data_IF_654767069791
#
_entry.id   IF_654767069791
#
_cell.length_a   1.000
_cell.length_b   1.000
_cell.length_c   1.000
_cell.angle_alpha   90.00
_cell.angle_beta   90.00
_cell.angle_gamma   90.00
#
_symmetry.space_group_name_H-M   'P 1'
#
loop_
_entity.id
_entity.type
_entity.pdbx_description
1 polymer ?
#
# COMPACT_ATOMS: atom_id res chain seq x y z
N UNK A 1 -11.16 45.50 1.65
CA UNK A 1 -11.36 46.76 3.02
C UNK A 1 -9.33 46.19 2.84
N UNK A 2 -8.96 47.85 2.44
CA UNK A 2 -7.48 48.08 2.48
C UNK A 2 -7.13 48.74 3.91
N UNK A 3 -6.08 48.26 4.10
CA UNK A 3 -5.02 49.06 4.95
C UNK A 3 -3.83 49.82 4.45
N UNK A 4 -3.59 51.49 5.21
CA UNK A 4 -3.11 52.44 4.41
C UNK A 4 -1.85 52.37 5.50
N UNK A 5 -0.69 52.84 4.75
CA UNK A 5 0.31 52.94 5.93
C UNK A 5 0.93 54.07 7.00
N UNK A 6 1.53 53.80 8.07
CA UNK A 6 2.23 54.51 8.60
C UNK A 6 3.87 54.62 8.71
N UNK A 7 4.44 55.48 8.54
CA UNK A 7 5.69 56.46 8.39
C UNK A 7 6.43 56.60 9.59
N UNK A 8 7.68 56.24 9.86
CA UNK A 8 8.65 56.95 10.71
C UNK A 8 8.02 57.70 12.20
N UNK A 9 8.62 57.03 13.10
CA UNK A 9 9.83 57.54 13.87
C UNK A 9 11.24 57.10 13.85
N UNK A 10 12.01 58.02 13.63
CA UNK A 10 13.89 58.04 13.86
C UNK A 10 13.47 57.41 15.54
N UNK A 11 14.39 56.05 15.94
CA UNK A 11 15.56 56.41 17.05
C UNK A 11 16.83 56.02 16.83
N UNK A 12 18.01 56.06 16.58
CA UNK A 12 19.05 55.84 16.20
C UNK A 12 19.34 54.87 17.59
N UNK A 13 20.34 54.08 17.56
CA UNK A 13 21.36 53.34 18.00
C UNK A 13 21.41 52.08 18.09
N UNK A 14 22.20 51.51 17.59
CA UNK A 14 22.98 49.78 17.69
C UNK A 14 22.55 49.38 16.73
N UNK A 15 23.33 49.46 15.46
CA UNK A 15 23.67 48.48 14.41
C UNK A 15 24.35 47.69 15.27
N UNK A 16 23.84 46.62 15.68
CA UNK A 16 24.63 45.42 15.88
C UNK A 16 25.23 44.79 15.08
N UNK A 17 26.47 45.37 14.92
CA UNK A 17 27.49 44.36 13.70
C UNK A 17 27.60 43.43 14.26
N UNK A 18 26.66 42.51 13.45
CA UNK A 18 27.17 41.00 13.58
C UNK A 18 28.75 41.06 12.57
N UNK A 19 29.85 39.84 13.56
CA UNK A 19 30.65 40.05 12.52
C UNK A 19 30.56 39.59 11.24
N UNK A 20 30.79 39.89 10.58
CA UNK A 20 30.53 39.49 9.09
C UNK A 20 32.15 38.21 8.45
N UNK A 21 32.73 37.78 9.52
CA UNK A 21 33.14 36.23 9.48
C UNK A 21 32.59 35.27 9.51
N UNK A 22 31.58 34.83 10.19
CA UNK A 22 30.72 33.68 10.19
C UNK A 22 29.40 33.41 8.84
N UNK A 23 29.15 34.53 8.22
CA UNK A 23 28.46 34.12 6.93
C UNK A 23 29.42 33.46 5.93
N UNK A 24 29.20 31.82 6.18
CA UNK A 24 30.15 31.05 5.18
C UNK A 24 28.78 31.35 4.09
N UNK A 25 29.96 31.44 3.19
CA UNK A 25 28.91 31.81 1.94
C UNK A 25 27.98 30.23 1.07
N UNK A 26 26.92 30.87 0.47
CA UNK A 26 26.39 29.24 -0.03
C UNK A 26 27.00 28.29 -0.65
N UNK A 27 28.13 28.39 -1.39
CA UNK A 27 29.12 27.35 -2.01
C UNK A 27 29.99 27.23 -0.75
N UNK A 28 30.44 27.60 0.03
CA UNK A 28 31.28 26.94 1.51
C UNK A 28 30.14 26.01 2.50
N UNK A 29 29.04 26.70 2.35
CA UNK A 29 27.60 25.81 2.89
C UNK A 29 27.36 23.99 2.24
N UNK A 30 27.52 24.65 0.69
CA UNK A 30 27.40 23.77 -0.19
C UNK A 30 28.30 22.59 -0.15
N UNK A 31 29.51 23.34 -0.16
CA UNK A 31 30.66 22.53 -0.21
C UNK A 31 30.91 21.56 0.97
N UNK A 32 30.66 21.96 2.35
CA UNK A 32 30.34 21.01 3.50
C UNK A 32 29.54 20.03 3.82
N UNK A 33 28.21 20.25 3.17
CA UNK A 33 27.10 19.54 2.71
C UNK A 33 27.65 18.36 2.06
N UNK A 34 28.43 18.92 0.90
CA UNK A 34 29.06 17.57 -0.19
C UNK A 34 30.24 16.83 0.34
N UNK A 35 31.21 17.53 1.52
CA UNK A 35 31.82 17.02 2.39
C UNK A 35 31.60 16.10 3.34
N UNK A 36 30.35 15.99 3.99
CA UNK A 36 29.82 15.34 4.91
C UNK A 36 28.65 14.38 4.19
N UNK A 37 28.24 14.63 2.91
CA UNK A 37 28.02 13.59 1.85
C UNK A 37 29.27 12.72 1.22
N UNK A 38 30.13 12.28 2.27
CA UNK A 38 31.19 11.03 2.13
C UNK A 38 30.40 9.90 1.30
N UNK A 39 30.00 9.35 -0.07
CA UNK A 39 30.23 7.89 -0.29
C UNK A 39 29.97 6.96 0.46
N UNK A 40 28.68 6.95 1.37
CA UNK A 40 28.16 6.00 2.19
C UNK A 40 28.65 4.51 1.60
N UNK A 41 30.01 4.06 2.04
CA UNK A 41 30.26 2.93 1.19
C UNK A 41 29.40 1.80 1.43
N UNK A 42 29.34 1.14 0.45
CA UNK A 42 28.25 0.06 0.46
C UNK A 42 28.20 -0.82 1.49
N UNK A 43 29.07 -1.23 2.16
CA UNK A 43 29.35 -1.98 3.77
C UNK A 43 28.67 -0.81 4.47
N UNK A 44 28.56 0.05 4.51
CA UNK A 44 28.13 1.09 5.70
C UNK A 44 26.87 1.28 5.48
N UNK A 45 26.28 1.80 4.40
CA UNK A 45 24.94 1.80 4.42
C UNK A 45 24.08 0.25 4.34
N UNK A 46 24.72 -1.02 4.01
CA UNK A 46 24.30 -1.66 4.67
C UNK A 46 23.35 -2.24 5.90
N UNK A 47 24.84 -2.15 6.90
CA UNK A 47 24.92 -2.11 8.22
C UNK A 47 24.06 -0.60 8.85
N UNK A 48 23.75 0.12 8.08
CA UNK A 48 23.08 1.09 8.64
C UNK A 48 21.45 0.88 8.40
N UNK A 49 21.17 0.60 7.15
CA UNK A 49 20.00 -0.50 7.19
C UNK A 49 19.52 -1.74 7.93
N UNK A 50 20.42 -2.02 7.77
CA UNK A 50 20.35 -3.55 9.02
C UNK A 50 19.41 -2.77 10.50
N UNK A 51 20.31 -2.54 11.17
CA UNK A 51 20.40 -1.35 12.25
C UNK A 51 19.09 -0.91 11.98
N UNK A 52 18.06 -0.07 11.30
CA UNK A 52 17.25 0.58 10.83
C UNK A 52 16.28 -0.35 11.25
N UNK A 53 16.35 -1.78 10.15
CA UNK A 53 15.60 -2.87 10.29
C UNK A 53 15.33 -3.05 11.61
N UNK A 54 16.47 -3.20 12.45
CA UNK A 54 15.94 -3.99 13.78
C UNK A 54 15.50 -2.97 14.72
N UNK A 55 16.04 -2.07 14.63
CA UNK A 55 15.16 -0.82 15.83
C UNK A 55 13.62 -0.67 15.05
N UNK A 56 13.37 -0.20 14.09
CA UNK A 56 11.39 -0.02 13.09
C UNK A 56 10.67 -1.66 13.88
N UNK A 57 11.73 -2.72 13.68
CA UNK A 57 11.19 -4.22 13.97
C UNK A 57 11.13 -4.77 15.51
N UNK A 58 11.79 -3.65 16.46
CA UNK A 58 11.92 -3.55 17.80
C UNK A 58 10.34 -3.49 18.55
N UNK A 59 10.24 -4.53 19.57
CA UNK A 59 9.12 -4.46 20.25
C UNK A 59 8.03 -4.64 19.30
N UNK A 60 7.75 -4.58 17.95
CA UNK A 60 6.95 -4.47 16.63
C UNK A 60 6.67 -5.44 15.99
N UNK A 61 7.83 -6.64 15.77
CA UNK A 61 8.23 -7.85 14.82
C UNK A 61 7.06 -8.69 14.65
N UNK A 62 6.39 -9.21 15.65
CA UNK A 62 4.96 -9.63 15.00
C UNK A 62 4.09 -9.03 14.23
N UNK A 63 3.69 -8.23 14.52
CA UNK A 63 2.94 -7.02 13.68
C UNK A 63 3.41 -6.88 12.50
N UNK A 64 4.44 -6.32 12.21
CA UNK A 64 5.11 -6.10 11.20
C UNK A 64 5.14 -7.51 10.18
N UNK A 65 5.41 -8.49 10.60
CA UNK A 65 5.27 -10.03 10.23
C UNK A 65 3.98 -10.34 9.08
N UNK A 66 3.40 -10.26 10.55
CA UNK A 66 2.21 -10.78 10.02
C UNK A 66 1.10 -9.45 9.19
N UNK A 67 0.95 -8.59 9.00
CA UNK A 67 0.70 -7.36 8.03
C UNK A 67 1.35 -7.21 6.71
N UNK A 68 2.98 -7.70 7.24
CA UNK A 68 3.56 -7.82 5.54
C UNK A 68 3.62 -8.95 4.96
N UNK A 69 3.48 -9.98 5.69
CA UNK A 69 2.82 -11.63 5.27
C UNK A 69 1.20 -11.85 4.42
N UNK A 70 0.20 -10.92 5.03
CA UNK A 70 -0.95 -10.56 4.74
C UNK A 70 -0.80 -9.95 3.46
N UNK A 71 0.02 -9.09 3.37
CA UNK A 71 0.10 -7.88 1.90
C UNK A 71 0.91 -8.42 1.00
N UNK A 72 1.80 -9.28 0.87
CA UNK A 72 2.07 -10.52 0.20
C UNK A 72 0.81 -11.38 -0.36
N UNK A 73 0.46 -11.90 0.42
CA UNK A 73 -1.26 -12.36 0.02
C UNK A 73 -1.92 -11.59 -1.14
N UNK A 74 -2.54 -10.39 -0.43
CA UNK A 74 -3.29 -9.32 -1.05
C UNK A 74 -2.47 -9.04 -2.57
N UNK A 75 -0.95 -8.55 -2.67
CA UNK A 75 -0.88 -8.31 -4.13
C UNK A 75 -0.92 -9.79 -4.75
N UNK A 76 -0.59 -11.02 -4.54
CA UNK A 76 -0.98 -12.05 -4.88
C UNK A 76 -2.60 -12.87 -5.62
N UNK A 77 -2.91 -12.45 -4.71
CA UNK A 77 -4.66 -12.00 -5.31
C UNK A 77 -4.96 -11.70 -6.39
N UNK A 78 -4.94 -10.30 -5.93
CA UNK A 78 -4.85 -8.97 -6.62
C UNK A 78 -4.09 -8.79 -8.33
N UNK A 79 -2.87 -9.52 -8.14
CA UNK A 79 -2.18 -9.56 -9.63
C UNK A 79 -2.94 -10.47 -10.54
N UNK A 80 -3.45 -11.40 -9.73
CA UNK A 80 -4.31 -13.20 -10.57
C UNK A 80 -5.49 -12.72 -11.35
N UNK A 81 -6.39 -11.69 -10.63
CA UNK A 81 -7.29 -11.42 -10.91
C UNK A 81 -7.22 -10.53 -11.67
N UNK A 82 -6.32 -9.51 -12.00
CA UNK A 82 -5.95 -8.11 -12.63
C UNK A 82 -5.46 -8.77 -13.71
N UNK A 83 -4.78 -9.55 -14.14
CA UNK A 83 -3.71 -10.39 -15.08
C UNK A 83 -4.84 -11.04 -16.24
N UNK A 84 -5.61 -12.05 -15.13
CA UNK A 84 -6.61 -12.93 -15.85
C UNK A 84 -7.91 -12.72 -16.71
N UNK A 85 -8.61 -11.95 -15.90
CA UNK A 85 -9.95 -11.40 -15.83
C UNK A 85 -10.04 -10.57 -17.29
N UNK A 86 -8.78 -10.01 -17.81
CA UNK A 86 -9.38 -9.29 -19.41
C UNK A 86 -9.47 -10.52 -20.56
N UNK A 87 -8.63 -11.05 -20.30
CA UNK A 87 -8.13 -12.45 -20.81
C UNK A 87 -9.42 -13.31 -20.95
N UNK A 88 -10.56 -13.37 -19.75
CA UNK A 88 -11.30 -14.34 -19.78
C UNK A 88 -12.42 -13.41 -20.11
N UNK A 89 -12.24 -11.93 -20.28
CA UNK A 89 -13.50 -11.74 -20.66
C UNK A 89 -13.29 -11.17 -22.18
N UNK A 90 -12.13 -11.52 -22.94
CA UNK A 90 -11.87 -11.56 -24.44
C UNK A 90 -12.43 -13.21 -24.63
N UNK A 91 -11.86 -13.77 -23.93
CA UNK A 91 -12.33 -15.45 -24.41
C UNK A 91 -13.53 -15.93 -24.27
N UNK A 92 -14.47 -15.40 -23.30
CA UNK A 92 -15.88 -15.70 -22.70
C UNK A 92 -16.47 -14.56 -23.40
N UNK A 93 -16.41 -13.61 -23.56
CA UNK A 93 -17.72 -12.40 -24.32
C UNK A 93 -16.68 -12.33 -25.72
N UNK A 94 -17.00 -13.36 -26.60
CA UNK A 94 -16.98 -13.22 -28.03
C UNK A 94 -17.39 -12.61 -28.77
N UNK A 95 -18.49 -12.13 -28.84
CA UNK A 95 -19.65 -10.95 -28.76
C UNK A 95 -19.32 -9.42 -28.73
N UNK A 96 -18.50 -9.22 -27.85
CA UNK A 96 -17.98 -8.33 -27.61
C UNK A 96 -16.49 -7.76 -27.93
N UNK A 97 -16.30 -7.08 -29.04
CA UNK A 97 -15.04 -6.59 -29.80
C UNK A 97 -14.03 -6.05 -29.31
N UNK A 98 -14.41 -5.60 -27.96
CA UNK A 98 -13.92 -4.57 -26.38
C UNK A 98 -13.63 -5.15 -25.30
N UNK A 99 -14.39 -6.30 -25.04
CA UNK A 99 -14.49 -6.90 -23.67
C UNK A 99 -13.42 -6.67 -22.72
N UNK A 100 -12.61 -7.11 -23.18
CA UNK A 100 -11.00 -6.64 -22.49
C UNK A 100 -10.51 -5.25 -22.28
N UNK A 101 -10.92 -4.46 -22.58
CA UNK A 101 -10.84 -3.01 -22.59
C UNK A 101 -11.93 -2.57 -21.92
N UNK A 102 -12.47 -2.79 -21.82
CA UNK A 102 -14.19 -2.18 -21.20
C UNK A 102 -14.07 -3.02 -19.83
N UNK A 103 -14.03 -4.29 -19.37
CA UNK A 103 -13.46 -4.79 -18.34
C UNK A 103 -12.18 -3.59 -17.49
N UNK A 104 -11.16 -3.05 -17.70
CA UNK A 104 -10.08 -2.43 -17.17
C UNK A 104 -10.47 -0.85 -17.39
N UNK A 105 -11.76 -0.50 -17.85
CA UNK A 105 -12.44 0.87 -17.83
C UNK A 105 -13.20 0.62 -16.66
N UNK A 106 -14.12 -0.36 -16.31
CA UNK A 106 -14.92 -0.61 -15.24
C UNK A 106 -14.24 -0.50 -14.13
N UNK A 107 -12.78 -1.43 -14.07
CA UNK A 107 -12.06 -1.70 -12.89
C UNK A 107 -11.56 0.21 -12.63
N UNK A 108 -10.58 0.88 -13.66
CA UNK A 108 -10.70 2.18 -13.38
C UNK A 108 -11.54 3.13 -12.73
N UNK A 109 -12.64 3.08 -12.90
CA UNK A 109 -13.83 3.80 -12.34
C UNK A 109 -14.01 4.12 -11.19
N UNK A 110 -14.14 2.58 -11.13
CA UNK A 110 -14.62 2.03 -9.63
C UNK A 110 -12.94 2.07 -8.90
N UNK A 111 -12.22 1.94 -8.96
CA UNK A 111 -10.67 2.45 -8.45
C UNK A 111 -10.94 3.67 -7.84
N UNK A 112 -11.69 5.15 -8.78
CA UNK A 112 -11.50 6.34 -8.29
C UNK A 112 -12.34 6.48 -6.93
N UNK A 113 -13.14 5.76 -7.12
CA UNK A 113 -14.54 5.49 -6.23
C UNK A 113 -13.80 4.70 -4.39
N UNK A 114 -12.68 3.75 -4.68
CA UNK A 114 -12.50 3.17 -3.47
C UNK A 114 -11.78 3.87 -2.54
N UNK A 115 -11.33 5.21 -3.31
CA UNK A 115 -10.16 5.31 -1.76
C UNK A 115 -11.09 6.77 -1.20
N UNK A 116 -11.94 7.73 -1.38
CA UNK A 116 -13.01 8.18 -0.04
C UNK A 116 -14.16 7.44 0.47
N UNK A 117 -14.67 6.19 -0.11
CA UNK A 117 -15.30 5.47 0.21
C UNK A 117 -15.32 4.72 1.28
N UNK A 118 -13.57 4.13 1.06
CA UNK A 118 -13.18 3.22 2.38
C UNK A 118 -12.62 4.16 3.16
N UNK A 119 -12.34 5.39 2.88
CA UNK A 119 -11.10 6.42 3.94
C UNK A 119 -13.02 7.03 4.68
N UNK A 120 -13.42 7.13 4.19
CA UNK A 120 -14.88 7.83 5.22
C UNK A 120 -15.06 6.43 5.96
N UNK A 121 -15.13 4.92 5.55
CA UNK A 121 -15.96 3.94 6.62
C UNK A 121 -14.73 3.82 7.33
N UNK A 122 -13.22 3.64 7.68
CA UNK A 122 -12.23 3.33 8.45
C UNK A 122 -12.25 4.98 9.42
N UNK A 123 -12.68 6.00 9.37
CA UNK A 123 -12.72 6.92 10.21
C UNK A 123 -13.90 6.39 11.18
N UNK A 124 -14.92 5.51 10.47
CA UNK A 124 -16.15 5.23 11.39
C UNK A 124 -15.57 4.07 12.33
N UNK A 125 -15.10 2.96 11.79
CA UNK A 125 -14.90 1.73 11.98
C UNK A 125 -12.93 0.90 12.37
N UNK A 126 -12.39 1.93 12.18
CA UNK A 126 -10.88 1.56 12.34
C UNK A 126 -10.69 1.27 10.92
N UNK A 127 -9.22 1.25 11.21
CA UNK A 127 -8.90 1.12 9.46
C UNK A 127 -8.22 -0.49 9.35
N UNK A 128 -7.82 -1.01 10.71
CA UNK A 128 -7.89 -2.63 10.56
C UNK A 128 -9.02 -3.34 10.31
N UNK A 129 -10.30 -3.12 10.41
CA UNK A 129 -11.99 -3.91 10.34
C UNK A 129 -12.13 -3.34 8.86
N UNK A 130 -12.07 -2.41 8.30
CA UNK A 130 -11.67 -1.71 6.85
C UNK A 130 -11.15 -2.78 5.82
N UNK A 131 -10.21 -2.59 6.69
CA UNK A 131 -8.63 -3.93 5.54
C UNK A 131 -9.75 -5.14 5.54
N UNK A 132 -9.82 -5.65 6.85
CA UNK A 132 -10.82 -6.88 6.53
C UNK A 132 -12.11 -7.34 6.18
N UNK A 133 -12.61 -6.34 5.81
CA UNK A 133 -13.63 -6.51 5.22
C UNK A 133 -13.60 -5.95 3.39
N UNK A 134 -12.83 -5.13 3.36
CA UNK A 134 -11.96 -5.17 2.03
C UNK A 134 -11.54 -6.67 1.62
N UNK A 135 -10.49 -7.28 1.89
CA UNK A 135 -10.20 -8.04 1.84
C UNK A 135 -11.00 -9.80 1.33
N UNK A 136 -11.90 -9.64 2.79
CA UNK A 136 -13.24 -10.29 1.96
C UNK A 136 -14.02 -10.36 1.22
N UNK A 137 -14.70 -8.92 0.74
CA UNK A 137 -15.03 -8.61 -0.59
C UNK A 137 -14.33 -8.98 -1.43
N UNK A 138 -12.94 -8.76 -1.80
CA UNK A 138 -12.48 -9.11 -2.81
C UNK A 138 -11.84 -10.42 -3.12
N UNK A 139 -11.67 -11.10 -1.70
CA UNK A 139 -12.39 -13.21 -1.74
C UNK A 139 -13.29 -13.23 -2.49
N UNK A 140 -14.32 -12.63 -2.39
CA UNK A 140 -15.54 -12.84 -2.51
C UNK A 140 -15.80 -12.25 -4.29
N UNK A 141 -15.54 -11.11 -4.80
CA UNK A 141 -14.86 -11.04 -5.94
C UNK A 141 -14.52 -11.97 -6.99
N UNK A 142 -13.32 -12.47 -6.40
CA UNK A 142 -12.86 -13.65 -7.53
C UNK A 142 -13.33 -15.01 -7.70
N UNK A 143 -14.52 -15.18 -6.67
CA UNK A 143 -15.89 -16.58 -7.07
C UNK A 143 -16.37 -15.90 -7.89
N UNK A 144 -17.01 -14.65 -8.41
CA UNK A 144 -17.96 -14.70 -8.98
C UNK A 144 -18.17 -14.85 -10.38
N UNK A 145 -16.60 -15.16 -10.99
CA UNK A 145 -16.74 -15.40 -12.66
C UNK A 145 -16.47 -16.49 -12.44
N UNK A 146 -16.46 -18.19 -11.40
CA UNK A 146 -16.87 -19.15 -11.14
C UNK A 146 -18.15 -19.51 -11.05
N UNK A 147 -19.49 -18.60 -10.34
CA UNK A 147 -20.58 -19.17 -10.10
C UNK A 147 -21.38 -18.23 -10.92
N UNK A 148 -21.25 -17.12 -11.71
CA UNK A 148 -21.96 -16.40 -12.36
C UNK A 148 -21.36 -16.55 -14.54
N UNK A 149 -21.81 -17.70 -14.61
CA UNK A 149 -21.04 -17.43 -16.21
C UNK A 149 -21.31 -16.23 -17.25
N UNK A 150 -20.21 -15.90 -17.97
CA UNK A 150 -20.37 -14.86 -19.49
C UNK A 150 -20.36 -13.41 -18.02
N UNK A 151 -21.04 -12.51 -18.78
CA UNK A 151 -20.09 -10.84 -18.44
C UNK A 151 -20.89 -10.48 -17.22
N UNK A 152 -22.35 -11.08 -16.36
CA UNK A 152 -22.29 -10.60 -14.98
C UNK A 152 -20.83 -11.21 -14.04
N UNK A 153 -20.52 -12.59 -13.92
CA UNK A 153 -19.33 -12.70 -12.93
C UNK A 153 -18.43 -11.83 -13.43
N UNK A 154 -17.65 -11.59 -14.76
CA UNK A 154 -16.47 -11.02 -15.03
C UNK A 154 -16.93 -9.56 -14.88
N UNK A 155 -18.00 -8.74 -15.26
CA UNK A 155 -18.38 -6.99 -14.50
C UNK A 155 -17.92 -6.96 -13.04
N UNK A 156 -19.06 -7.96 -12.36
CA UNK A 156 -19.12 -8.10 -11.40
C UNK A 156 -17.38 -8.30 -10.27
N UNK A 157 -16.67 -9.01 -10.86
CA UNK A 157 -15.18 -8.95 -10.37
C UNK A 157 -14.52 -7.70 -10.18
N UNK A 158 -14.64 -7.25 -12.22
CA UNK A 158 -14.17 -5.95 -12.43
C UNK A 158 -14.44 -4.72 -11.24
N UNK A 159 -15.79 -4.84 -11.12
CA UNK A 159 -16.55 -3.37 -9.86
C UNK A 159 -15.48 -3.89 -8.82
N UNK A 160 -16.20 -4.84 -8.22
CA UNK A 160 -15.53 -5.35 -6.87
C UNK A 160 -13.74 -5.54 -6.54
N UNK A 161 -12.66 -5.17 -7.92
CA UNK A 161 -11.03 -5.60 -7.94
C UNK A 161 -11.04 -3.84 -8.15
N UNK A 162 -12.17 -3.55 -8.68
CA UNK A 162 -11.42 -1.84 -8.53
C UNK A 162 -11.62 -0.80 -7.62
N UNK A 163 -13.06 -1.40 -6.98
CA UNK A 163 -13.63 -1.08 -5.45
C UNK A 163 -12.53 -1.39 -4.41
N UNK A 164 -12.09 -2.38 -4.96
CA UNK A 164 -11.32 -2.80 -2.79
C UNK A 164 -9.88 -2.29 -3.04
N UNK A 165 -9.19 -2.82 -4.53
CA UNK A 165 -7.52 -2.54 -4.36
C UNK A 165 -7.13 -1.28 -3.73
N UNK A 166 -7.40 -0.19 -4.18
CA UNK A 166 -6.60 1.27 -3.69
C UNK A 166 -7.15 1.31 -2.25
N UNK A 167 -8.02 1.14 -1.91
CA UNK A 167 -8.48 0.88 -0.57
C UNK A 167 -7.49 0.38 0.53
N UNK A 168 -7.74 -1.17 -0.10
CA UNK A 168 -6.62 -2.39 0.30
C UNK A 168 -5.00 -1.51 1.28
N UNK A 169 -4.48 -1.07 -0.07
CA UNK A 169 -3.09 -0.88 -0.18
C UNK A 169 -3.72 0.83 0.76
N UNK A 170 -4.26 1.30 0.72
CA UNK A 170 -4.51 2.80 1.59
C UNK A 170 -4.47 2.42 3.12
N UNK A 171 -5.25 1.52 3.22
CA UNK A 171 -5.61 0.96 4.62
C UNK A 171 -4.24 0.34 5.59
N UNK A 172 -3.63 -0.58 4.69
CA UNK A 172 -2.34 -1.23 5.19
C UNK A 172 -0.94 -0.25 4.98
N UNK A 173 -1.31 0.57 3.82
CA UNK A 173 0.09 1.29 4.23
C UNK A 173 -0.24 2.09 5.52
N UNK A 174 -1.25 3.04 5.84
CA UNK A 174 -1.67 3.67 7.07
C UNK A 174 -1.41 2.71 8.26
N UNK A 175 -1.84 1.48 8.07
CA UNK A 175 -1.72 0.36 9.26
C UNK A 175 -0.34 0.65 9.70
N UNK A 176 0.68 0.29 8.45
CA UNK A 176 1.99 -0.04 8.55
C UNK A 176 2.94 1.45 9.08
N UNK A 177 2.45 2.44 8.40
CA UNK A 177 2.85 3.77 8.82
C UNK A 177 2.81 4.21 10.65
N UNK A 178 1.82 3.64 11.03
CA UNK A 178 1.24 4.23 12.49
C UNK A 178 1.86 2.71 13.90
N UNK A 179 2.32 1.75 12.93
CA UNK A 179 3.20 0.76 13.88
C UNK A 179 4.43 1.36 14.55
N UNK A 180 5.07 2.21 13.84
CA UNK A 180 6.49 2.84 14.35
C UNK A 180 6.91 4.27 13.56
N UNK A 181 6.27 5.21 14.19
CA UNK A 181 6.58 6.72 13.10
C UNK A 181 7.84 6.97 12.89
N UNK A 182 8.74 6.57 13.27
CA UNK A 182 10.01 6.91 13.59
C UNK A 182 10.76 6.53 12.26
N UNK A 183 9.94 5.06 11.92
CA UNK A 183 10.61 4.35 11.11
C UNK A 183 9.62 3.89 9.90
N UNK A 184 8.64 5.10 9.54
CA UNK A 184 7.81 5.04 8.75
C UNK A 184 7.77 4.59 6.95
N UNK A 185 8.87 5.59 6.70
CA UNK A 185 9.11 5.80 5.40
C UNK A 185 9.71 4.04 5.06
N UNK A 186 10.61 4.10 5.80
CA UNK A 186 11.25 2.36 5.69
C UNK A 186 10.38 0.86 5.76
N UNK A 187 9.45 1.59 6.91
CA UNK A 187 8.44 -0.12 7.25
C UNK A 187 7.24 0.35 5.54
N UNK A 188 7.19 1.54 5.46
CA UNK A 188 6.12 1.57 3.80
C UNK A 188 6.85 0.76 2.97
N UNK A 189 8.16 1.09 2.69
CA UNK A 189 9.43 0.66 1.86
C UNK A 189 9.07 -0.89 1.21
N UNK A 190 9.69 -1.26 2.85
CA UNK A 190 9.02 -3.14 3.13
C UNK A 190 7.87 -3.36 2.75
N UNK A 191 6.93 -2.87 3.10
CA UNK A 191 5.48 -3.49 2.73
C UNK A 191 5.42 -3.12 1.20
N UNK A 192 5.22 -2.16 0.64
CA UNK A 192 5.92 -2.05 -1.30
C UNK A 192 6.64 -3.21 -1.46
N UNK A 193 7.66 -3.38 -0.79
CA UNK A 193 8.75 -4.65 -1.82
C UNK A 193 7.81 -5.89 -1.38
N UNK A 194 7.27 -6.05 0.11
CA UNK A 194 6.54 -7.14 0.49
C UNK A 194 5.46 -7.49 -0.90
N UNK A 195 4.81 -6.42 -1.07
CA UNK A 195 3.64 -6.23 -1.93
C UNK A 195 3.93 -7.16 -3.48
N UNK A 196 5.30 -6.22 -3.66
CA UNK A 196 5.61 -6.55 -5.41
C UNK A 196 6.13 -7.93 -5.12
N UNK A 197 6.52 -9.02 -4.11
CA UNK A 197 6.90 -10.10 -4.29
C UNK A 197 5.59 -10.92 -4.42
N UNK A 198 4.49 -10.88 -3.76
CA UNK A 198 3.20 -11.28 -3.86
C UNK A 198 2.72 -10.84 -5.38
N UNK A 199 3.04 -9.90 -6.07
CA UNK A 199 2.84 -9.60 -7.41
C UNK A 199 3.79 -10.50 -8.53
N UNK A 200 4.44 -10.49 -7.91
CA UNK A 200 5.67 -11.84 -9.56
C UNK A 200 5.25 -12.97 -9.12
N UNK A 201 4.69 -13.58 -7.92
CA UNK A 201 4.48 -14.85 -7.61
C UNK A 201 3.34 -15.03 -8.22
N UNK A 202 2.10 -14.16 -7.98
CA UNK A 202 0.85 -14.85 -8.65
C UNK A 202 0.58 -15.13 -9.99
N UNK A 203 1.23 -14.56 -10.97
CA UNK A 203 1.04 -15.03 -12.25
C UNK A 203 1.91 -16.27 -12.16
N UNK A 204 3.01 -16.80 -12.05
CA UNK A 204 3.69 -17.67 -11.92
C UNK A 204 3.06 -19.13 -11.69
N UNK A 205 2.51 -18.82 -10.45
CA UNK A 205 1.58 -20.09 -9.66
C UNK A 205 -0.06 -20.15 -10.33
N UNK A 206 -0.23 -18.66 -11.02
CA UNK A 206 -1.57 -19.20 -11.40
C UNK A 206 -1.24 -19.51 -13.25
N UNK A 207 -0.26 -19.09 -13.85
CA UNK A 207 0.15 -20.35 -15.15
C UNK A 207 0.71 -21.95 -14.62
N UNK A 208 1.35 -22.20 -13.57
CA UNK A 208 1.46 -23.01 -13.71
C UNK A 208 0.13 -24.34 -13.38
N UNK A 209 -0.61 -23.51 -12.89
CA UNK A 209 -1.95 -23.84 -12.29
C UNK A 209 -2.73 -23.87 -13.23
N UNK A 210 -2.94 -23.25 -13.77
CA UNK A 210 -3.56 -23.47 -15.37
C UNK A 210 -3.97 -24.11 -16.24
N UNK A 211 -2.72 -24.95 -16.17
CA UNK A 211 -1.91 -25.95 -17.56
C UNK A 211 -2.26 -26.00 -18.81
N UNK A 212 -2.04 -26.64 -19.67
CA UNK A 212 -2.38 -26.41 -20.99
C UNK A 212 -3.67 -26.06 -21.50
N UNK A 213 -4.75 -25.98 -20.84
CA UNK A 213 -6.42 -25.65 -21.19
C UNK A 213 -6.74 -24.43 -20.98
N UNK A 214 -5.91 -23.56 -20.33
CA UNK A 214 -6.18 -22.26 -19.77
C UNK A 214 -7.49 -22.25 -18.99
N UNK A 215 -7.39 -22.85 -18.00
CA UNK A 215 -8.43 -23.04 -16.75
C UNK A 215 -8.07 -22.36 -16.05
N UNK A 216 -8.64 -20.83 -16.17
CA UNK A 216 -8.08 -19.66 -15.38
C UNK A 216 -8.84 -19.54 -13.75
N UNK A 217 -9.64 -20.68 -13.73
CA UNK A 217 -11.25 -20.85 -12.41
C UNK A 217 -10.05 -20.82 -11.52
N UNK A 218 -9.05 -21.87 -11.95
CA UNK A 218 -7.86 -22.71 -10.82
C UNK A 218 -7.32 -21.85 -10.16
N UNK A 219 -6.41 -20.24 -10.90
CA UNK A 219 -6.17 -19.58 -10.95
C UNK A 219 -6.85 -18.56 -9.60
N UNK A 220 -8.15 -18.56 -10.33
CA UNK A 220 -9.32 -17.28 -9.19
C UNK A 220 -9.47 -18.62 -8.11
N UNK A 221 -9.33 -19.40 -7.73
CA UNK A 221 -9.98 -20.20 -6.31
C UNK A 221 -8.70 -20.18 -5.77
N UNK A 222 -7.23 -20.51 -6.19
CA UNK A 222 -5.97 -20.07 -5.39
C UNK A 222 -5.70 -18.60 -4.60
N UNK A 223 -5.73 -17.78 -6.24
CA UNK A 223 -5.78 -16.56 -5.48
C UNK A 223 -7.38 -16.08 -4.29
N UNK A 224 -8.24 -16.61 -4.55
CA UNK A 224 -9.48 -16.41 -3.32
C UNK A 224 -9.18 -17.17 -2.30
N UNK A 225 -8.37 -18.01 -2.06
CA UNK A 225 -7.44 -19.00 -0.81
C UNK A 225 -6.42 -17.82 0.00
N UNK A 226 -5.52 -17.49 -0.81
CA UNK A 226 -4.44 -16.57 -0.76
C UNK A 226 -5.21 -15.52 0.19
N UNK A 227 -6.31 -14.71 -0.34
CA UNK A 227 -6.76 -13.46 0.01
C UNK A 227 -7.67 -13.98 1.45
N UNK A 228 -7.87 -15.09 2.10
CA UNK A 228 -8.76 -16.20 2.88
C UNK A 228 -7.50 -15.90 3.98
N UNK A 229 -6.60 -16.76 3.09
CA UNK A 229 -5.45 -16.92 4.60
C UNK A 229 -5.15 -14.90 4.66
N UNK A 230 -4.75 -14.55 3.73
CA UNK A 230 -4.30 -12.77 4.11
C UNK A 230 -5.29 -11.99 5.29
N UNK A 231 -6.76 -12.67 4.99
CA UNK A 231 -7.86 -12.11 6.02
C UNK A 231 -7.40 -12.96 7.46
N UNK A 232 -7.51 -14.18 7.57
CA UNK A 232 -6.89 -14.57 8.63
C UNK A 232 -5.77 -14.17 9.08
N UNK A 233 -4.88 -13.59 8.75
CA UNK A 233 -3.31 -12.90 9.05
C UNK A 233 -3.61 -11.80 9.89
N UNK A 234 -4.38 -10.39 8.80
CA UNK A 234 -5.09 -9.17 9.48
C UNK A 234 -5.97 -9.77 10.77
N UNK A 235 -6.60 -10.48 10.88
CA UNK A 235 -7.31 -10.86 11.96
C UNK A 235 -6.22 -11.42 13.19
N UNK A 236 -5.47 -12.28 13.08
CA UNK A 236 -4.58 -12.18 14.00
C UNK A 236 -3.42 -10.64 14.73
N UNK A 237 -3.21 -9.98 13.63
CA UNK A 237 -2.83 -8.72 13.80
C UNK A 237 -3.68 -8.12 14.40
N UNK A 238 -5.23 -7.87 14.38
CA UNK A 238 -5.86 -6.70 15.21
C UNK A 238 -6.09 -7.22 16.64
N UNK A 239 -5.61 -8.37 16.70
CA UNK A 239 -5.92 -9.32 18.16
C UNK A 239 -4.63 -8.62 18.79
N UNK A 240 -3.52 -9.03 18.26
CA UNK A 240 -2.56 -8.77 18.79
C UNK A 240 -2.38 -7.05 19.24
N UNK A 241 -2.60 -5.85 18.84
CA UNK A 241 -2.53 -4.68 18.66
C UNK A 241 -3.97 -4.42 20.06
N UNK A 242 -4.89 -5.06 19.77
CA UNK A 242 -5.72 -4.96 21.07
C UNK A 242 -5.15 -5.49 22.13
N UNK A 243 -4.80 -6.45 22.02
CA UNK A 243 -3.98 -7.05 23.88
C UNK A 243 -3.08 -6.35 23.98
N UNK A 244 -1.92 -5.46 23.06
CA UNK A 244 -1.06 -4.80 23.72
C UNK A 244 -1.53 -3.56 24.30
N UNK A 245 -2.19 -2.77 23.25
CA UNK A 245 -3.51 -1.45 24.33
C UNK A 245 -3.67 -1.76 25.57
N UNK A 246 -4.69 -3.14 26.11
CA UNK A 246 -4.96 -3.67 26.94
C UNK A 246 -3.83 -3.55 28.45
N UNK A 247 -2.96 -4.20 27.72
CA UNK A 247 -1.83 -4.70 28.78
C UNK A 247 -0.79 -3.17 29.07
N UNK A 248 -1.25 -1.89 28.53
CA UNK A 248 -0.43 -0.87 28.78
C UNK A 248 -1.14 0.07 30.01
N UNK A 249 -2.41 -0.80 30.49
CA UNK A 249 -3.57 0.76 30.99
C UNK A 249 -3.65 -0.31 32.69
N UNK A 250 -3.23 -1.90 32.67
CA UNK A 250 -3.19 -2.08 33.84
C UNK A 250 -1.75 -2.69 34.38
#
# INVERSE_FOLDING_TARGET
YAIRPQNSTLSSSKVCKLPTSQLKSPKQQAAELDHNNQRLSVPQAYRNFKRSLYEAAAGHSKAIALLSASYVLAGFGYITSATFLPVMATQRLTAQSYAGLLIWLVVGIFAMLSNPIWGALAKRIGESKTLMGLTLLQAFGMCLPLWFDGAVGLYGNAVILGLTFVGMVSMTLNLIKNINPAYSNLLIGLATLAYAIGQFIGPLVTVALAGKQDNFNAGLLVAASGLLLGLVLVFFFQRQTQRQSQSSFN
#
